data_IF_547305961423
#
_entry.id   IF_547305961423
#
_cell.length_a   1.000
_cell.length_b   1.000
_cell.length_c   1.000
_cell.angle_alpha   90.00
_cell.angle_beta   90.00
_cell.angle_gamma   90.00
#
_symmetry.space_group_name_H-M   'P 1'
#
loop_
_entity.id
_entity.type
_entity.pdbx_description
1 polymer ?
#
# COMPACT_ATOMS: atom_id res chain seq x y z
N UNK A 1 7.58 -12.42 -22.66
CA UNK A 1 7.53 -13.51 -21.88
C UNK A 1 8.61 -13.19 -21.28
N UNK A 2 8.50 -12.27 -20.12
CA UNK A 2 8.64 -11.93 -18.91
C UNK A 2 9.43 -13.01 -18.13
N UNK A 3 11.14 -13.09 -18.40
CA UNK A 3 11.81 -14.15 -17.29
C UNK A 3 11.70 -13.00 -16.25
N UNK A 4 10.73 -13.41 -15.69
CA UNK A 4 10.90 -14.15 -13.70
C UNK A 4 12.19 -14.58 -14.25
N UNK A 5 13.29 -14.46 -13.96
CA UNK A 5 14.54 -14.83 -13.86
C UNK A 5 13.94 -16.36 -13.25
N UNK A 6 14.28 -17.16 -13.66
CA UNK A 6 14.42 -18.19 -13.11
C UNK A 6 16.02 -18.20 -12.78
N UNK A 7 16.04 -17.51 -11.56
CA UNK A 7 17.08 -18.21 -10.58
C UNK A 7 16.79 -19.50 -9.96
N UNK A 8 17.87 -20.54 -10.47
CA UNK A 8 17.14 -21.44 -9.72
C UNK A 8 16.88 -21.62 -8.10
N UNK A 9 15.73 -21.19 -8.06
CA UNK A 9 14.84 -21.75 -6.63
C UNK A 9 14.68 -23.17 -6.69
N UNK A 10 15.41 -23.75 -7.16
CA UNK A 10 16.03 -24.99 -6.81
C UNK A 10 16.62 -25.00 -5.63
N UNK A 11 16.34 -25.24 -4.35
CA UNK A 11 16.82 -25.22 -3.41
C UNK A 11 16.17 -23.96 -1.87
N UNK A 12 15.49 -23.58 -1.94
CA UNK A 12 14.92 -22.84 -0.69
C UNK A 12 13.33 -22.81 -0.96
N UNK A 13 12.62 -23.65 -1.10
CA UNK A 13 11.60 -24.20 -0.73
C UNK A 13 11.97 -24.95 0.52
N UNK A 14 12.00 -24.44 1.69
CA UNK A 14 12.05 -24.97 2.69
C UNK A 14 10.77 -25.64 3.08
N UNK A 15 10.55 -27.03 3.52
CA UNK A 15 9.21 -27.47 3.98
C UNK A 15 8.60 -26.91 5.18
N UNK A 16 9.45 -26.06 5.50
CA UNK A 16 8.96 -25.45 6.58
C UNK A 16 8.08 -23.58 5.97
N UNK A 17 7.00 -23.30 6.64
CA UNK A 17 6.29 -22.41 5.98
C UNK A 17 6.96 -21.08 6.32
N UNK A 18 8.35 -21.08 6.56
CA UNK A 18 9.59 -20.03 7.09
C UNK A 18 9.57 -18.96 5.82
N UNK A 19 9.11 -19.19 5.01
CA UNK A 19 9.36 -18.24 3.61
C UNK A 19 9.76 -16.44 3.99
N UNK A 20 8.64 -15.64 4.07
CA UNK A 20 8.85 -14.54 5.15
C UNK A 20 10.40 -14.14 5.54
N UNK A 21 10.97 -15.34 6.50
CA UNK A 21 11.89 -15.22 7.46
C UNK A 21 13.48 -15.19 6.33
N UNK A 22 13.54 -16.21 5.41
CA UNK A 22 14.04 -16.47 4.23
C UNK A 22 14.06 -15.48 3.39
N UNK A 23 13.23 -14.29 2.82
CA UNK A 23 12.62 -13.37 2.17
C UNK A 23 13.37 -12.89 3.03
N UNK A 24 13.39 -12.60 4.13
CA UNK A 24 13.79 -10.85 5.04
C UNK A 24 15.45 -10.95 5.33
N UNK A 25 15.82 -12.61 5.82
CA UNK A 25 17.17 -12.44 5.73
C UNK A 25 17.86 -12.26 4.21
N UNK A 26 17.61 -12.83 3.27
CA UNK A 26 17.80 -12.41 1.97
C UNK A 26 18.28 -11.18 1.67
N UNK A 27 16.99 -10.41 1.90
CA UNK A 27 17.30 -8.19 2.35
C UNK A 27 18.48 -8.11 3.22
N UNK A 28 18.26 -8.59 3.81
CA UNK A 28 19.69 -8.04 5.38
C UNK A 28 20.97 -8.33 4.55
N UNK A 29 21.29 -9.51 3.84
CA UNK A 29 22.34 -10.09 3.36
C UNK A 29 22.76 -9.66 2.24
N UNK A 30 23.26 -8.78 2.07
CA UNK A 30 23.73 -7.99 0.73
C UNK A 30 24.65 -8.80 -0.24
N UNK A 31 24.87 -8.81 -1.60
CA UNK A 31 25.20 -9.37 -2.16
C UNK A 31 25.47 -11.18 -2.66
N UNK A 32 26.54 -11.85 -2.88
CA UNK A 32 26.43 -13.23 -3.11
C UNK A 32 26.99 -13.94 -1.57
N UNK A 33 25.75 -14.90 -1.14
CA UNK A 33 25.30 -15.42 0.05
C UNK A 33 25.03 -16.32 -0.31
N UNK A 34 25.72 -17.47 0.58
CA UNK A 34 24.95 -18.97 0.24
C UNK A 34 23.89 -18.95 1.02
N UNK A 35 22.89 -20.47 0.44
CA UNK A 35 21.37 -20.53 1.27
C UNK A 35 22.10 -20.79 2.31
N UNK A 36 23.01 -21.49 2.85
CA UNK A 36 23.05 -21.62 4.51
C UNK A 36 23.06 -20.36 5.24
N UNK A 37 23.90 -19.57 4.48
CA UNK A 37 23.69 -18.16 5.36
C UNK A 37 22.62 -17.56 5.49
N UNK A 38 21.68 -17.94 3.94
CA UNK A 38 20.27 -17.28 4.45
C UNK A 38 20.09 -17.85 5.56
N UNK A 39 19.62 -19.07 5.72
CA UNK A 39 18.92 -19.90 6.78
C UNK A 39 19.25 -19.93 7.68
N UNK A 40 20.48 -19.22 8.41
CA UNK A 40 20.73 -19.53 9.53
C UNK A 40 20.48 -17.92 9.64
N UNK A 41 20.28 -16.77 9.24
CA UNK A 41 20.24 -15.24 9.11
C UNK A 41 18.46 -15.46 9.52
N UNK A 42 18.01 -16.27 8.84
CA UNK A 42 16.68 -16.41 9.20
C UNK A 42 16.09 -16.91 10.67
N UNK A 43 16.89 -18.15 10.95
CA UNK A 43 16.42 -18.78 12.11
C UNK A 43 16.59 -17.78 13.25
N UNK A 44 17.65 -16.89 13.05
CA UNK A 44 18.41 -15.90 14.16
C UNK A 44 17.00 -15.11 14.03
N UNK A 45 17.08 -14.10 12.99
CA UNK A 45 15.74 -13.25 12.86
C UNK A 45 14.36 -14.12 13.67
N UNK A 46 14.18 -15.00 13.27
CA UNK A 46 12.56 -15.83 14.19
C UNK A 46 12.68 -15.81 15.51
N UNK A 47 14.10 -16.53 15.95
CA UNK A 47 14.53 -16.50 17.37
C UNK A 47 14.04 -15.24 17.99
N UNK A 48 14.86 -14.27 17.87
CA UNK A 48 14.40 -12.77 17.80
C UNK A 48 13.41 -12.30 17.85
N UNK A 49 12.45 -12.18 16.84
CA UNK A 49 11.52 -11.87 16.78
C UNK A 49 9.94 -12.74 17.53
N UNK A 50 9.93 -13.54 17.74
CA UNK A 50 9.74 -14.75 18.63
C UNK A 50 9.62 -14.69 20.20
N UNK A 51 10.54 -14.34 20.66
CA UNK A 51 11.75 -14.05 21.33
C UNK A 51 11.80 -15.50 22.01
N UNK A 52 12.65 -16.23 21.03
CA UNK A 52 13.00 -17.98 20.97
C UNK A 52 14.02 -18.16 21.84
N UNK A 53 14.42 -19.13 22.67
CA UNK A 53 15.62 -20.02 22.90
C UNK A 53 16.04 -20.74 21.61
N UNK A 54 17.22 -21.33 21.89
CA UNK A 54 17.95 -22.46 20.95
C UNK A 54 16.50 -23.56 20.82
N UNK A 55 16.75 -24.00 21.90
CA UNK A 55 15.82 -25.22 22.03
C UNK A 55 14.17 -25.09 21.76
N UNK A 56 14.02 -23.90 22.27
CA UNK A 56 12.28 -24.10 21.73
C UNK A 56 12.23 -23.61 20.42
N UNK A 57 12.94 -23.27 19.35
CA UNK A 57 13.18 -23.04 18.06
C UNK A 57 13.05 -24.53 17.48
N UNK A 58 13.69 -25.28 17.99
CA UNK A 58 13.70 -26.52 17.03
C UNK A 58 12.36 -27.10 17.45
N UNK A 59 11.17 -26.87 18.54
CA UNK A 59 10.17 -27.61 18.53
C UNK A 59 9.15 -26.92 17.87
N UNK A 60 9.14 -25.01 17.89
CA UNK A 60 8.52 -24.00 17.31
C UNK A 60 8.32 -24.19 15.90
N UNK A 61 9.19 -24.41 15.27
CA UNK A 61 9.20 -24.33 13.77
C UNK A 61 8.77 -25.82 13.52
N UNK A 62 8.42 -26.74 13.68
CA UNK A 62 7.83 -27.79 13.11
C UNK A 62 6.51 -27.28 13.13
N UNK A 63 6.09 -26.64 14.25
CA UNK A 63 4.23 -26.26 14.39
C UNK A 63 3.94 -25.55 14.01
N UNK A 64 5.20 -24.27 13.36
CA UNK A 64 4.63 -23.07 12.61
C UNK A 64 3.62 -23.00 11.33
N UNK A 65 3.25 -22.43 11.85
CA UNK A 65 1.83 -22.36 10.44
C UNK A 65 2.74 -20.61 9.43
N UNK A 66 3.64 -20.45 9.74
CA UNK A 66 3.52 -19.14 8.30
C UNK A 66 3.72 -17.75 9.13
N UNK A 67 4.23 -16.98 8.52
CA UNK A 67 4.24 -15.76 8.76
C UNK A 67 3.09 -15.07 8.96
N UNK A 68 1.80 -14.30 10.02
CA UNK A 68 1.08 -14.17 9.82
C UNK A 68 1.03 -12.37 9.04
N UNK A 69 0.63 -11.80 8.07
CA UNK A 69 0.66 -10.61 7.29
C UNK A 69 -0.04 -9.63 8.28
N UNK A 70 -0.85 -10.25 8.46
CA UNK A 70 -2.22 -9.33 8.79
C UNK A 70 -2.31 -8.67 10.34
N UNK A 71 -1.50 -9.83 11.54
CA UNK A 71 -1.83 -9.56 11.97
C UNK A 71 -0.20 -9.53 12.92
N UNK A 72 1.29 -9.84 12.05
CA UNK A 72 2.37 -9.72 13.05
C UNK A 72 3.35 -8.36 12.20
N UNK A 73 2.99 -8.06 11.03
CA UNK A 73 3.61 -7.01 9.83
C UNK A 73 3.67 -5.78 11.10
N UNK A 74 2.50 -4.96 11.27
CA UNK A 74 2.52 -3.72 12.25
C UNK A 74 4.19 -4.42 13.35
N UNK A 75 3.75 -4.86 13.93
CA UNK A 75 4.68 -5.49 14.96
C UNK A 75 5.95 -5.25 14.80
N UNK A 76 6.37 -6.40 13.09
CA UNK A 76 7.31 -6.33 12.59
C UNK A 76 8.26 -4.86 12.43
N UNK A 77 7.37 -3.98 11.50
CA UNK A 77 7.82 -3.17 11.06
C UNK A 77 8.69 -2.12 11.98
N UNK A 78 7.59 -1.95 13.32
CA UNK A 78 7.83 -1.38 14.23
C UNK A 78 9.55 -1.77 14.91
N UNK A 79 9.57 -3.51 15.39
CA UNK A 79 10.84 -4.05 16.28
C UNK A 79 11.80 -3.69 15.44
N UNK A 80 11.98 -3.93 13.82
CA UNK A 80 12.71 -3.79 13.17
C UNK A 80 13.02 -2.01 12.16
N UNK A 81 12.01 -1.31 12.32
CA UNK A 81 12.52 -0.07 12.46
C UNK A 81 12.67 0.14 10.56
N UNK A 82 11.55 -0.46 10.12
CA UNK A 82 11.66 -0.42 8.12
C UNK A 82 10.24 -0.39 7.56
N UNK A 83 10.87 0.27 6.19
CA UNK A 83 9.19 0.33 5.54
C UNK A 83 9.16 -1.43 4.51
N UNK A 84 8.02 -1.81 5.10
CA UNK A 84 7.29 -2.67 3.97
C UNK A 84 6.23 -2.40 2.72
N UNK A 85 6.82 -2.55 0.98
CA UNK A 85 6.29 -2.55 0.63
C UNK A 85 5.78 -3.91 0.13
N UNK A 86 4.30 -4.11 0.18
CA UNK A 86 3.85 -5.47 -0.86
C UNK A 86 3.09 -5.38 -1.48
N UNK A 87 3.80 -6.21 -2.51
CA UNK A 87 3.11 -6.31 -4.27
C UNK A 87 2.20 -7.92 -4.36
N UNK A 88 1.22 -8.00 -5.14
CA UNK A 88 0.65 -8.57 -5.12
C UNK A 88 0.71 -9.21 -6.73
N UNK A 89 -0.02 -10.17 -7.19
CA UNK A 89 -0.38 -10.57 -8.44
C UNK A 89 -1.74 -10.79 -9.00
N UNK A 90 -2.14 -10.15 -9.59
CA UNK A 90 -3.40 -10.26 -10.38
C UNK A 90 -3.59 -11.22 -11.32
N UNK A 91 -4.54 -12.39 -10.39
CA UNK A 91 -4.42 -13.47 -12.19
C UNK A 91 -5.20 -12.92 -12.90
N UNK A 92 -6.57 -12.52 -13.06
CA UNK A 92 -7.15 -12.06 -14.04
C UNK A 92 -6.29 -11.58 -15.20
N UNK A 93 -5.83 -10.19 -14.67
CA UNK A 93 -5.02 -9.08 -15.23
C UNK A 93 -3.73 -9.61 -15.82
N UNK A 94 -3.42 -10.45 -15.27
CA UNK A 94 -2.12 -10.91 -15.39
C UNK A 94 -1.09 -10.38 -15.15
N UNK A 95 -0.42 -9.59 -14.28
CA UNK A 95 0.10 -7.91 -13.88
C UNK A 95 0.24 -8.30 -12.23
N UNK A 96 1.86 -7.69 -11.78
CA UNK A 96 2.17 -7.26 -10.44
C UNK A 96 1.82 -5.79 -10.49
N UNK A 97 1.47 -5.52 -9.05
CA UNK A 97 1.43 -4.46 -8.70
C UNK A 97 1.62 -4.39 -7.32
N UNK A 98 1.94 -2.82 -7.03
CA UNK A 98 1.87 -2.04 -5.63
C UNK A 98 0.32 -2.15 -4.94
N UNK A 99 0.06 -3.02 -4.02
CA UNK A 99 -0.64 -3.20 -2.89
C UNK A 99 -0.46 -2.18 -2.12
N UNK A 100 -0.16 -2.65 -0.96
CA UNK A 100 0.03 -1.60 0.75
C UNK A 100 1.35 -1.50 0.34
N UNK A 101 1.43 -0.31 1.34
CA UNK A 101 2.78 -0.21 2.48
C UNK A 101 2.55 0.40 3.64
N UNK A 102 3.45 0.03 4.50
CA UNK A 102 3.64 -0.44 5.82
C UNK A 102 4.85 0.36 6.53
N UNK A 103 4.46 1.78 6.36
CA UNK A 103 5.34 3.22 6.84
C UNK A 103 5.78 3.03 8.18
N UNK A 104 7.30 2.46 9.05
CA UNK A 104 7.45 3.25 10.13
C UNK A 104 6.37 4.02 10.72
N UNK A 105 7.33 5.57 9.97
CA UNK A 105 6.65 6.84 10.62
C UNK A 105 5.34 7.06 10.86
N UNK A 106 4.37 6.19 10.09
CA UNK A 106 2.86 5.94 9.72
C UNK A 106 2.34 5.00 11.21
N UNK A 107 2.86 4.20 11.46
CA UNK A 107 2.67 2.63 12.20
C UNK A 107 2.57 3.42 13.50
N UNK A 108 3.85 3.57 13.79
CA UNK A 108 4.62 3.84 15.16
C UNK A 108 3.61 5.38 16.14
N UNK A 109 3.02 6.57 15.00
CA UNK A 109 2.49 7.24 15.49
C UNK A 109 0.52 7.02 15.86
N UNK A 110 -0.10 6.29 14.83
CA UNK A 110 -1.26 5.63 15.27
C UNK A 110 -1.18 4.56 16.69
N UNK A 111 -0.33 3.61 17.11
CA UNK A 111 -0.35 2.72 18.37
C UNK A 111 0.26 4.48 19.57
N UNK A 112 0.77 5.51 19.06
CA UNK A 112 0.47 6.27 20.34
C UNK A 112 -0.89 6.80 20.72
N UNK A 113 -1.65 7.13 19.76
CA UNK A 113 -2.78 7.68 20.02
C UNK A 113 -3.84 6.97 20.81
N UNK A 114 -3.87 5.30 20.41
CA UNK A 114 -4.31 4.19 21.29
C UNK A 114 -4.06 4.14 23.14
N UNK A 115 -3.29 4.87 23.46
CA UNK A 115 -2.82 4.72 24.51
C UNK A 115 -3.26 5.94 25.54
N UNK A 116 -3.50 6.95 25.20
CA UNK A 116 -4.32 8.18 25.58
C UNK A 116 -5.37 8.05 26.03
N UNK A 117 -6.03 7.17 26.82
CA UNK A 117 -7.46 7.18 27.42
C UNK A 117 -7.11 7.52 28.67
N UNK A 118 -6.93 8.73 29.13
CA UNK A 118 -7.27 9.61 30.46
C UNK A 118 -7.33 11.01 30.65
N UNK A 119 -8.43 11.96 30.09
CA UNK A 119 -8.27 13.19 30.80
C UNK A 119 -8.19 14.44 29.94
N UNK A 120 -10.11 14.66 29.43
CA UNK A 120 -10.55 15.77 29.32
C UNK A 120 -9.49 17.08 29.40
N UNK A 121 -10.16 17.89 28.49
CA UNK A 121 -10.83 19.84 28.54
C UNK A 121 -9.81 20.60 27.83
N UNK A 122 -10.22 21.22 27.09
CA UNK A 122 -10.37 22.73 26.63
C UNK A 122 -9.07 23.03 25.69
N UNK A 123 -9.02 23.49 24.89
CA UNK A 123 -8.69 24.80 24.09
C UNK A 123 -7.13 25.87 24.88
N UNK A 124 -6.09 25.47 24.84
CA UNK A 124 -4.83 26.82 24.32
C UNK A 124 -3.71 26.25 24.43
N UNK A 125 -3.02 26.73 23.26
CA UNK A 125 -1.46 26.42 23.08
C UNK A 125 -0.80 26.19 23.62
N UNK A 126 0.08 25.42 23.89
CA UNK A 126 1.15 25.37 23.83
C UNK A 126 2.40 24.17 23.79
N UNK A 127 3.28 24.49 22.88
CA UNK A 127 4.47 23.21 23.63
C UNK A 127 4.79 22.36 24.76
N UNK A 128 4.70 21.20 24.78
CA UNK A 128 5.01 19.96 25.51
C UNK A 128 6.18 19.68 24.85
N UNK A 129 7.77 19.46 25.35
CA UNK A 129 8.80 19.14 24.86
C UNK A 129 8.61 17.48 24.39
N UNK A 130 8.88 17.60 23.13
CA UNK A 130 9.75 16.57 22.56
C UNK A 130 10.89 15.98 22.75
N UNK A 131 11.24 14.79 23.48
CA UNK A 131 12.46 14.77 23.88
C UNK A 131 12.75 14.14 22.46
N UNK A 132 14.09 14.46 22.20
CA UNK A 132 14.34 14.33 20.86
C UNK A 132 14.60 12.69 20.46
N UNK A 133 13.68 11.81 19.62
CA UNK A 133 13.73 11.03 18.78
C UNK A 133 14.13 11.51 17.55
N UNK A 134 15.15 10.99 17.20
CA UNK A 134 15.67 10.94 16.11
C UNK A 134 14.98 10.78 14.66
N UNK A 135 13.80 11.46 14.33
CA UNK A 135 13.43 11.80 12.81
C UNK A 135 14.21 10.45 11.75
N UNK A 136 14.06 9.45 11.83
CA UNK A 136 14.71 8.33 10.96
C UNK A 136 14.19 8.80 9.65
N UNK A 137 14.83 10.16 9.09
CA UNK A 137 14.98 10.42 7.25
C UNK A 137 14.65 9.43 6.51
N UNK A 138 15.29 8.82 6.42
CA UNK A 138 16.19 7.81 5.17
C UNK A 138 15.70 5.99 5.60
N UNK A 139 14.63 5.16 5.93
CA UNK A 139 14.19 3.98 6.44
C UNK A 139 14.51 3.28 5.51
N UNK A 140 15.15 1.87 5.49
CA UNK A 140 15.21 1.09 4.15
C UNK A 140 13.62 0.45 4.44
N UNK A 141 13.60 0.14 3.18
CA UNK A 141 12.28 -0.53 2.28
C UNK A 141 12.47 -1.91 2.36
N UNK A 142 12.05 -2.43 2.95
CA UNK A 142 11.80 -4.39 2.09
C UNK A 142 10.66 -4.39 1.35
N UNK A 143 11.04 -4.74 0.19
CA UNK A 143 9.78 -4.94 -0.75
C UNK A 143 9.88 -6.31 -0.99
N UNK A 144 7.84 -6.93 -0.94
CA UNK A 144 7.79 -8.48 -0.69
C UNK A 144 6.82 -8.46 -2.22
N UNK A 145 6.55 -9.68 -2.57
CA UNK A 145 5.51 -10.50 -3.39
C UNK A 145 4.82 -11.18 -2.40
N UNK A 146 3.61 -11.07 -2.67
CA UNK A 146 2.63 -12.17 -1.46
C UNK A 146 2.17 -13.00 -2.39
N UNK A 147 2.23 -14.03 -2.79
CA UNK A 147 1.11 -15.37 -3.26
C UNK A 147 0.93 -16.44 -2.60
N UNK A 148 -0.34 -16.38 -3.00
CA UNK A 148 -1.66 -17.49 -2.24
C UNK A 148 -1.02 -18.73 -3.11
N UNK A 149 -1.08 -19.75 -2.21
CA UNK A 149 -1.17 -21.28 -2.99
C UNK A 149 -2.23 -22.00 -1.83
N UNK A 150 -2.43 -22.74 -2.64
CA UNK A 150 -3.28 -23.86 -1.39
C UNK A 150 -2.67 -25.29 -1.72
N UNK A 151 -2.44 -25.78 -0.52
CA UNK A 151 -1.66 -27.22 0.42
C UNK A 151 -2.48 -27.59 0.98
N UNK A 152 -3.09 -28.92 0.37
CA UNK A 152 -4.37 -29.36 1.30
C UNK A 152 -5.59 -28.90 1.76
N UNK A 153 -6.27 -28.02 0.60
CA UNK A 153 -7.27 -26.80 0.96
C UNK A 153 -7.00 -26.15 2.27
N UNK A 154 -5.71 -25.56 2.41
CA UNK A 154 -5.68 -24.77 3.11
C UNK A 154 -4.98 -23.74 2.38
N UNK A 155 -5.51 -22.54 2.84
CA UNK A 155 -4.75 -21.30 1.76
C UNK A 155 -3.25 -21.08 2.54
N UNK A 156 -1.81 -20.61 2.23
CA UNK A 156 -0.78 -20.93 2.51
C UNK A 156 -0.59 -19.76 1.77
N UNK A 157 0.25 -18.51 2.48
CA UNK A 157 1.03 -17.29 1.71
C UNK A 157 2.39 -18.21 1.50
N UNK A 158 2.96 -17.56 0.23
CA UNK A 158 4.38 -17.69 -0.09
C UNK A 158 4.95 -16.00 0.12
N UNK A 159 5.77 -15.56 0.53
CA UNK A 159 6.46 -14.65 0.21
C UNK A 159 7.66 -14.46 -0.05
N UNK A 160 7.88 -13.42 -0.96
CA UNK A 160 9.33 -13.52 -2.12
C UNK A 160 9.85 -12.31 -1.65
N UNK A 161 11.21 -11.87 -1.72
CA UNK A 161 11.68 -11.06 -1.74
C UNK A 161 11.97 -10.12 -2.99
N UNK A 162 11.39 -9.12 -3.33
CA UNK A 162 11.79 -8.15 -4.72
C UNK A 162 12.67 -7.37 -4.55
N UNK A 163 13.93 -7.62 -5.34
CA UNK A 163 14.58 -6.73 -5.98
C UNK A 163 14.66 -5.82 -6.75
N UNK A 164 13.87 -5.93 -7.21
CA UNK A 164 13.43 -4.97 -9.10
C UNK A 164 12.21 -4.59 -8.89
N UNK A 165 11.40 -3.89 -8.43
CA UNK A 165 9.86 -3.66 -8.22
C UNK A 165 9.60 -3.21 -9.75
N UNK A 166 10.55 -2.59 -10.51
CA UNK A 166 10.39 -1.56 -12.15
C UNK A 166 9.92 -2.87 -12.90
N UNK A 167 11.06 -3.90 -12.93
CA UNK A 167 11.12 -4.99 -13.52
C UNK A 167 9.96 -5.93 -13.17
N UNK A 168 9.41 -5.95 -11.61
CA UNK A 168 8.28 -6.94 -11.64
C UNK A 168 6.82 -6.65 -12.02
N UNK A 169 6.79 -4.82 -12.15
CA UNK A 169 5.30 -4.28 -12.12
C UNK A 169 5.25 -3.88 -13.80
N UNK A 170 6.95 -4.33 -14.63
CA UNK A 170 7.09 -2.88 -15.23
C UNK A 170 6.51 -1.93 -15.55
N UNK A 171 6.05 -1.38 -14.13
CA UNK A 171 5.67 0.41 -14.20
C UNK A 171 6.65 1.08 -13.33
N UNK A 172 6.87 2.58 -12.80
CA UNK A 172 7.58 3.36 -12.33
C UNK A 172 6.59 3.83 -11.56
N UNK A 173 7.33 3.53 -10.05
CA UNK A 173 6.04 4.28 -8.99
C UNK A 173 6.80 5.63 -8.81
N UNK A 174 6.22 7.12 -8.44
CA UNK A 174 6.58 8.08 -8.18
C UNK A 174 7.45 7.58 -6.49
N UNK A 175 8.52 8.18 -6.49
CA UNK A 175 9.18 7.87 -5.34
C UNK A 175 8.56 8.32 -4.18
N UNK A 176 7.86 9.51 -4.01
CA UNK A 176 7.36 10.41 -3.23
C UNK A 176 5.65 9.70 -2.67
N UNK A 177 4.92 10.11 -3.48
CA UNK A 177 3.62 9.02 -2.87
C UNK A 177 3.31 7.53 -3.69
N UNK A 178 3.87 7.29 -4.00
CA UNK A 178 3.91 6.02 -4.69
C UNK A 178 2.53 5.12 -5.27
N UNK A 179 1.59 6.27 -5.02
CA UNK A 179 0.00 5.77 -5.85
C UNK A 179 -0.14 6.21 -7.21
N UNK A 180 1.07 6.96 -7.97
CA UNK A 180 1.63 7.06 -9.62
C UNK A 180 2.40 6.77 -9.88
N UNK A 181 1.99 5.76 -10.67
CA UNK A 181 2.67 4.73 -11.49
C UNK A 181 3.09 5.45 -12.95
N UNK A 182 3.82 4.84 -13.66
CA UNK A 182 3.63 5.13 -15.39
C UNK A 182 4.35 4.32 -15.89
N UNK A 183 4.02 3.66 -17.14
CA UNK A 183 4.88 2.93 -18.50
C UNK A 183 5.96 3.15 -18.54
N UNK A 184 6.97 2.95 -17.97
CA UNK A 184 8.21 3.39 -18.86
C UNK A 184 8.62 2.80 -20.36
N UNK A 185 7.41 2.20 -21.18
CA UNK A 185 7.46 1.98 -22.25
C UNK A 185 6.53 3.01 -23.35
N UNK A 186 5.92 4.24 -22.64
CA UNK A 186 5.13 5.47 -22.85
C UNK A 186 6.29 6.40 -23.72
N UNK A 187 5.71 6.82 -24.64
CA UNK A 187 6.55 7.65 -25.86
C UNK A 187 6.55 9.07 -24.51
N UNK A 188 5.75 9.35 -23.86
CA UNK A 188 5.99 10.67 -23.31
C UNK A 188 5.85 10.20 -21.52
N UNK A 189 6.67 9.17 -21.26
CA UNK A 189 7.01 8.89 -19.88
C UNK A 189 7.87 9.59 -19.29
N UNK A 190 9.19 9.91 -19.92
CA UNK A 190 9.96 10.79 -19.23
C UNK A 190 9.39 11.98 -18.94
N UNK A 191 8.45 12.85 -19.48
CA UNK A 191 8.32 14.35 -19.77
C UNK A 191 6.99 13.66 -18.58
N UNK A 192 5.93 13.13 -18.21
CA UNK A 192 5.08 12.78 -17.21
C UNK A 192 5.34 13.12 -15.97
N UNK A 193 6.29 11.80 -16.16
CA UNK A 193 7.02 11.28 -14.83
C UNK A 193 8.27 12.36 -14.00
N UNK A 194 8.68 13.01 -14.93
CA UNK A 194 9.37 14.37 -14.12
C UNK A 194 8.09 15.64 -14.19
N UNK A 195 7.46 16.05 -14.72
CA UNK A 195 6.41 17.05 -14.45
C UNK A 195 6.03 16.37 -12.99
N UNK A 196 5.37 14.95 -13.11
CA UNK A 196 4.97 14.40 -11.75
C UNK A 196 5.29 14.45 -10.32
N UNK A 197 6.90 13.85 -10.82
CA UNK A 197 7.98 13.94 -9.94
C UNK A 197 8.39 15.28 -8.85
N UNK A 198 8.39 16.32 -9.48
CA UNK A 198 8.56 17.56 -9.10
C UNK A 198 7.60 18.42 -8.38
N UNK A 199 6.03 18.05 -8.94
CA UNK A 199 4.99 18.43 -8.26
C UNK A 199 4.75 17.46 -7.06
N UNK A 200 4.88 16.70 -6.87
CA UNK A 200 4.64 15.63 -6.13
C UNK A 200 5.65 15.77 -4.79
N UNK A 201 6.79 16.14 -5.17
CA UNK A 201 7.54 16.51 -3.80
C UNK A 201 7.20 18.04 -3.11
N UNK A 202 6.97 19.13 -4.12
CA UNK A 202 6.32 20.03 -3.71
C UNK A 202 5.25 19.71 -2.97
N UNK A 203 4.31 18.82 -3.12
CA UNK A 203 3.08 18.55 -2.37
C UNK A 203 3.25 17.87 -1.41
N UNK A 204 4.82 17.31 -0.92
CA UNK A 204 4.91 16.45 0.43
C UNK A 204 4.87 14.73 0.08
N UNK A 205 4.74 14.86 -1.36
CA UNK A 205 3.97 13.30 -1.41
C UNK A 205 2.33 13.06 -1.72
N UNK A 206 2.05 14.34 -1.67
CA UNK A 206 0.50 13.99 -1.51
C UNK A 206 -0.02 14.29 -2.64
N UNK A 207 -1.57 13.23 -3.50
CA UNK A 207 -1.87 13.58 -4.55
C UNK A 207 -3.04 14.88 -4.16
N UNK A 208 -2.69 15.85 -4.59
CA UNK A 208 -4.25 17.51 -4.52
C UNK A 208 -4.17 16.65 -5.74
N UNK A 209 -5.93 16.75 -5.13
CA UNK A 209 -7.01 16.67 -6.27
C UNK A 209 -7.54 18.05 -6.27
N UNK A 210 -7.42 18.85 -6.98
CA UNK A 210 -7.87 20.11 -6.88
C UNK A 210 -9.65 20.15 -8.28
N UNK A 211 -10.57 20.34 -7.08
CA UNK A 211 -11.80 20.23 -7.98
C UNK A 211 -11.75 21.38 -8.83
N UNK A 212 -12.15 20.87 -10.32
CA UNK A 212 -12.33 22.22 -11.42
C UNK A 212 -14.06 22.02 -11.53
N UNK A 213 -14.15 23.25 -10.98
CA UNK A 213 -16.07 24.03 -10.91
C UNK A 213 -15.62 24.75 -12.35
N UNK A 214 -17.10 24.15 -13.41
CA UNK A 214 -17.39 24.70 -14.75
C UNK A 214 -17.29 26.50 -14.52
N UNK A 215 -16.71 26.89 -15.51
CA UNK A 215 -16.70 28.52 -15.40
C UNK A 215 -18.14 28.97 -15.16
N UNK A 216 -19.28 28.37 -15.86
CA UNK A 216 -20.37 28.62 -15.84
C UNK A 216 -21.27 27.59 -15.39
N UNK A 217 -22.08 28.28 -14.27
CA UNK A 217 -23.38 27.13 -14.17
C UNK A 217 -24.56 27.18 -14.68
N UNK A 218 -24.46 25.74 -15.04
CA UNK A 218 -25.39 25.28 -15.90
C UNK A 218 -26.96 26.04 -15.61
N UNK A 219 -27.61 26.36 -16.17
CA UNK A 219 -28.98 26.97 -15.93
C UNK A 219 -29.99 25.73 -15.91
N UNK A 220 -30.30 25.66 -15.05
CA UNK A 220 -31.51 24.42 -14.73
C UNK A 220 -32.67 24.51 -15.73
N UNK A 221 -32.24 23.06 -16.36
CA UNK A 221 -33.40 23.12 -17.66
C UNK A 221 -33.67 21.55 -17.78
N UNK A 222 -35.03 21.77 -16.48
CA UNK A 222 -35.03 20.24 -15.92
C UNK A 222 -35.70 19.07 -17.14
N UNK A 223 -36.19 19.88 -17.86
CA UNK A 223 -36.66 19.28 -19.36
C UNK A 223 -35.47 18.60 -19.87
N UNK A 224 -34.32 18.80 -20.12
CA UNK A 224 -33.47 18.26 -20.44
C UNK A 224 -32.36 17.65 -19.48
N UNK A 225 -32.70 17.66 -18.31
CA UNK A 225 -31.71 17.25 -17.22
C UNK A 225 -32.50 16.51 -16.48
N UNK A 226 -33.83 15.35 -16.89
CA UNK A 226 -34.54 14.45 -17.22
C UNK A 226 -34.89 14.19 -15.56
N UNK A 227 -35.09 15.63 -14.58
CA UNK A 227 -35.30 15.65 -13.38
C UNK A 227 -37.35 14.96 -13.00
N UNK A 228 -37.18 14.12 -12.10
CA UNK A 228 -38.53 13.20 -12.01
C UNK A 228 -39.69 13.73 -11.48
N UNK A 229 -39.61 14.72 -11.06
CA UNK A 229 -40.50 15.88 -10.33
C UNK A 229 -41.19 16.30 -10.91
N UNK A 230 -40.20 17.00 -12.11
CA UNK A 230 -40.82 17.97 -13.44
C UNK A 230 -41.49 16.78 -14.03
N UNK A 231 -41.33 15.56 -14.81
CA UNK A 231 -41.58 14.46 -15.12
C UNK A 231 -43.14 14.38 -14.90
N UNK A 232 -43.07 13.98 -13.37
CA UNK A 232 -44.29 13.40 -12.89
C UNK A 232 -45.39 14.85 -12.51
N UNK A 233 -45.50 16.02 -12.65
CA UNK A 233 -46.27 17.00 -12.97
C UNK A 233 -46.44 17.64 -13.96
N UNK A 234 -45.68 16.69 -15.60
CA UNK A 234 -46.12 17.16 -16.83
C UNK A 234 -47.28 16.03 -16.92
N UNK A 235 -47.05 14.98 -16.40
CA UNK A 235 -47.61 13.28 -16.26
C UNK A 235 -49.40 14.28 -16.10
N UNK A 236 -48.97 14.88 -14.92
CA UNK A 236 -50.47 15.13 -14.27
C UNK A 236 -51.14 16.07 -14.38
N UNK A 237 -50.75 17.15 -15.52
CA UNK A 237 -50.73 18.47 -16.04
C UNK A 237 -51.13 19.90 -14.81
N UNK A 238 -49.46 19.58 -13.85
CA UNK A 238 -49.74 20.61 -12.73
C UNK A 238 -48.29 21.27 -13.09
N UNK A 239 -48.16 21.20 -14.43
CA UNK A 239 -46.25 22.15 -14.68
C UNK A 239 -46.54 23.67 -13.55
N UNK A 240 -47.45 24.56 -13.32
CA UNK A 240 -47.49 25.39 -12.73
C UNK A 240 -47.14 25.29 -11.51
N UNK A 241 -46.86 24.40 -10.57
CA UNK A 241 -46.91 23.97 -9.23
C UNK A 241 -45.05 23.76 -9.41
N UNK A 242 -44.22 23.92 -10.77
CA UNK A 242 -43.00 23.33 -10.44
C UNK A 242 -41.89 25.19 -10.54
N UNK A 243 -41.42 25.26 -9.38
CA UNK A 243 -40.81 26.15 -9.29
C UNK A 243 -38.96 25.78 -9.20
N UNK A 244 -38.58 26.55 -10.16
CA UNK A 244 -37.64 26.47 -10.65
C UNK A 244 -36.36 26.67 -8.88
N UNK A 245 -35.69 25.78 -8.91
CA UNK A 245 -34.67 25.89 -7.73
C UNK A 245 -33.82 26.71 -8.10
N UNK A 246 -33.98 28.00 -8.29
CA UNK A 246 -32.21 28.66 -8.25
C UNK A 246 -31.07 28.33 -7.44
N UNK A 247 -29.72 27.64 -7.84
CA UNK A 247 -28.66 27.60 -7.10
C UNK A 247 -28.49 26.21 -6.32
N UNK A 248 -29.66 25.48 -6.97
CA UNK A 248 -28.90 24.07 -6.40
C UNK A 248 -27.67 23.14 -7.90
N UNK A 249 -26.78 23.02 -7.25
CA UNK A 249 -25.66 22.69 -7.62
C UNK A 249 -25.98 21.12 -8.18
N UNK A 250 -26.13 20.84 -9.05
CA UNK A 250 -25.72 19.16 -9.79
C UNK A 250 -24.33 18.78 -9.54
N UNK A 251 -23.77 17.75 -8.97
CA UNK A 251 -22.91 17.19 -8.85
C UNK A 251 -22.85 16.07 -9.60
N UNK A 252 -22.19 16.29 -10.96
CA UNK A 252 -21.35 14.71 -11.81
C UNK A 252 -20.49 14.16 -10.92
N UNK A 253 -20.96 13.15 -10.66
CA UNK A 253 -19.65 12.26 -9.99
C UNK A 253 -18.92 10.99 -10.70
N UNK A 254 -18.36 11.82 -12.07
CA UNK A 254 -17.65 10.79 -13.16
C UNK A 254 -16.32 9.93 -12.01
N UNK A 255 -16.59 9.28 -11.96
CA UNK A 255 -14.82 8.29 -12.05
C UNK A 255 -14.86 7.97 -13.12
N UNK A 256 -13.93 8.64 -13.64
CA UNK A 256 -13.34 8.45 -14.94
C UNK A 256 -12.18 7.34 -14.85
N UNK A 257 -12.55 5.69 -15.26
CA UNK A 257 -11.66 4.83 -14.92
C UNK A 257 -10.75 5.10 -16.28
N UNK A 258 -9.10 5.04 -16.02
CA UNK A 258 -8.16 5.28 -16.73
C UNK A 258 -8.17 4.14 -17.51
N UNK A 259 -7.87 4.70 -18.57
CA UNK A 259 -7.43 3.56 -19.68
C UNK A 259 -6.32 3.13 -19.98
#
# INVERSE_FOLDING_TARGET
MVKVSRFPLAGLFSDLNDCFWLAFAKWLLQGKVSPDQIRCEAKKQMREFYNLTKKQYDTFINDYKGFDVVDELNKFVIKKLINVNIFYYDNDDKFYYLGERKQYNKIKNINIEDNSELQQDDQHSCSVNQLDEPIVENLLTFNILLVSDTNDNKAIYHVFYVTNTDGLTRQKYCPHCYQQSFDPKDDHFQRDYQQHISQCKINGGQIIKKVKLDEQPFQYVPHIQRNETYAYLLANNATQQFKPTQYYITYDFETVERK
#
